data_IF_851732558154
#
_entry.id   IF_851732558154
#
_cell.length_a   1.000
_cell.length_b   1.000
_cell.length_c   1.000
_cell.angle_alpha   90.00
_cell.angle_beta   90.00
_cell.angle_gamma   90.00
#
_symmetry.space_group_name_H-M   'P 1'
#
loop_
_entity.id
_entity.type
_entity.pdbx_description
1 polymer ?
#
# COMPACT_ATOMS: atom_id res chain seq x y z
N UNK A 1 -6.54 -23.06 17.06
CA UNK A 1 -6.23 -22.31 16.38
C UNK A 1 -5.00 -22.45 16.22
N UNK A 2 -4.02 -22.07 14.98
CA UNK A 2 -2.29 -21.75 15.51
C UNK A 2 -2.85 -20.46 15.18
N UNK A 3 -1.69 -19.67 16.51
CA UNK A 3 -2.06 -17.68 16.36
C UNK A 3 -2.20 -17.30 15.06
N UNK A 4 -0.85 -17.05 14.18
CA UNK A 4 -1.85 -16.97 12.93
C UNK A 4 -2.95 -16.82 12.63
N UNK A 5 -3.93 -18.24 12.91
CA UNK A 5 -5.43 -18.19 11.89
C UNK A 5 -6.02 -16.87 13.18
N UNK A 6 -5.64 -17.07 14.06
CA UNK A 6 -6.21 -15.67 15.23
C UNK A 6 -6.04 -14.68 14.78
N UNK A 7 -4.48 -14.37 14.16
CA UNK A 7 -4.43 -12.95 13.83
C UNK A 7 -5.27 -12.63 12.71
N UNK A 8 -5.19 -13.43 11.89
CA UNK A 8 -5.52 -13.24 10.56
C UNK A 8 -7.72 -12.98 10.73
N UNK A 9 -7.88 -14.07 11.57
CA UNK A 9 -9.68 -13.83 11.94
C UNK A 9 -9.35 -12.21 12.40
N UNK A 10 -8.63 -11.79 13.23
CA UNK A 10 -8.96 -10.75 13.99
C UNK A 10 -9.11 -9.73 13.03
N UNK A 11 -8.37 -9.35 12.14
CA UNK A 11 -7.19 -8.82 10.91
C UNK A 11 -8.38 -8.29 10.06
N UNK A 12 -9.24 -9.51 9.77
CA UNK A 12 -10.27 -9.38 8.73
C UNK A 12 -11.60 -8.99 9.43
N UNK A 13 -12.02 -9.45 10.82
CA UNK A 13 -12.74 -8.96 11.70
C UNK A 13 -12.69 -7.72 11.82
N UNK A 14 -12.10 -6.50 11.71
CA UNK A 14 -11.62 -5.39 12.34
C UNK A 14 -11.58 -4.77 10.93
N UNK A 15 -11.07 -5.23 9.82
CA UNK A 15 -11.30 -4.67 8.63
C UNK A 15 -12.57 -4.28 8.23
N UNK A 16 -13.73 -5.64 8.77
CA UNK A 16 -15.50 -5.64 7.99
C UNK A 16 -15.60 -4.76 8.89
N UNK A 17 -15.49 -4.90 10.35
CA UNK A 17 -16.14 -3.96 11.09
C UNK A 17 -15.90 -2.46 10.70
N UNK A 18 -14.78 -2.03 10.14
CA UNK A 18 -14.44 -0.63 9.87
C UNK A 18 -15.24 0.06 8.64
N UNK A 19 -15.42 -1.17 7.57
CA UNK A 19 -16.15 -0.85 6.11
C UNK A 19 -17.65 -0.80 6.60
N UNK A 20 -17.97 -1.67 7.33
CA UNK A 20 -19.42 -1.17 7.91
C UNK A 20 -19.75 -0.24 8.60
N UNK A 21 -19.28 0.36 9.58
CA UNK A 21 -19.89 1.52 10.11
C UNK A 21 -18.98 2.65 9.13
N UNK A 22 -17.93 2.68 8.77
CA UNK A 22 -17.89 3.89 7.63
C UNK A 22 -19.16 3.98 6.19
N UNK A 23 -19.84 2.92 5.93
CA UNK A 23 -20.53 2.95 5.32
C UNK A 23 -22.13 2.90 5.91
N UNK A 24 -22.39 2.52 6.95
CA UNK A 24 -23.68 2.73 7.42
C UNK A 24 -23.90 3.69 8.38
N UNK A 25 -22.61 4.33 9.15
CA UNK A 25 -22.66 5.12 10.67
C UNK A 25 -22.00 6.92 10.56
N UNK A 26 -20.93 6.92 9.52
CA UNK A 26 -20.00 7.51 9.71
C UNK A 26 -20.60 8.91 8.76
N UNK A 27 -20.73 9.84 9.81
CA UNK A 27 -21.65 11.06 8.80
C UNK A 27 -20.79 11.56 7.91
N UNK A 28 -21.15 12.42 7.08
CA UNK A 28 -20.68 12.80 5.80
C UNK A 28 -20.31 14.25 6.49
N UNK A 29 -18.80 14.47 5.46
CA UNK A 29 -18.27 15.69 5.70
C UNK A 29 -19.57 17.18 5.06
N UNK A 30 -18.69 18.78 5.02
CA UNK A 30 -19.68 19.16 4.51
C UNK A 30 -19.50 19.73 2.78
N UNK A 31 -20.66 19.90 2.47
CA UNK A 31 -20.03 20.44 0.96
C UNK A 31 -18.97 21.69 0.29
N UNK A 32 -18.59 22.24 2.00
CA UNK A 32 -18.04 23.69 2.01
C UNK A 32 -16.65 22.99 1.82
N UNK A 33 -16.24 21.76 2.18
CA UNK A 33 -14.90 20.77 2.53
C UNK A 33 -14.41 19.89 0.96
N UNK A 34 -15.47 19.39 0.67
CA UNK A 34 -15.42 18.58 -0.47
C UNK A 34 -16.75 18.74 -1.48
N UNK A 35 -16.06 18.99 -2.68
CA UNK A 35 -17.00 18.36 -4.11
C UNK A 35 -17.74 17.36 -3.88
N UNK A 36 -17.33 16.53 -3.23
CA UNK A 36 -18.04 14.94 -3.24
C UNK A 36 -17.83 14.68 -1.45
N UNK A 37 -19.16 15.05 -1.45
CA UNK A 37 -18.93 15.00 0.48
C UNK A 37 -19.28 13.34 0.81
N UNK A 38 -19.95 12.05 -0.11
CA UNK A 38 -20.17 11.20 0.69
C UNK A 38 -19.42 10.45 -0.01
N UNK A 39 -18.33 10.28 -0.80
CA UNK A 39 -17.09 10.07 -1.37
C UNK A 39 -16.27 10.06 -0.23
N UNK A 40 -15.94 10.98 0.56
CA UNK A 40 -15.08 10.97 1.64
C UNK A 40 -15.03 9.76 2.30
N UNK A 41 -16.14 9.02 2.38
CA UNK A 41 -16.13 7.81 3.57
C UNK A 41 -15.40 6.69 3.09
N UNK A 42 -14.32 6.73 1.99
CA UNK A 42 -13.68 6.31 1.46
C UNK A 42 -12.55 5.96 1.71
N UNK A 43 -12.12 7.16 2.65
CA UNK A 43 -10.92 7.45 3.34
C UNK A 43 -10.67 6.38 4.41
N UNK A 44 -12.04 6.19 4.85
CA UNK A 44 -12.08 4.68 6.17
C UNK A 44 -11.32 3.56 5.62
N UNK A 45 -10.95 3.41 4.01
CA UNK A 45 -10.48 2.63 3.42
C UNK A 45 -9.65 2.63 2.90
N UNK A 46 -9.47 3.41 2.47
CA UNK A 46 -8.15 4.20 1.38
C UNK A 46 -7.10 4.47 2.08
N UNK A 47 -7.09 5.26 3.16
CA UNK A 47 -6.12 5.90 3.81
C UNK A 47 -5.06 4.58 4.91
N UNK A 48 -6.03 4.04 5.58
CA UNK A 48 -5.87 2.43 6.19
C UNK A 48 -5.28 1.49 5.41
N UNK A 49 -5.75 1.28 4.37
CA UNK A 49 -4.62 0.60 3.44
C UNK A 49 -3.38 1.27 2.54
N UNK A 50 -3.26 2.45 2.44
CA UNK A 50 -1.93 3.15 2.36
C UNK A 50 -1.28 3.28 3.24
N UNK A 51 -1.48 3.16 4.66
CA UNK A 51 -0.77 3.08 5.60
C UNK A 51 -0.02 1.71 5.85
N UNK A 52 -1.11 0.56 5.80
CA UNK A 52 -0.84 -0.81 5.64
C UNK A 52 -0.05 -1.38 4.50
N UNK A 53 -0.07 -0.68 3.61
CA UNK A 53 0.80 -0.89 2.05
C UNK A 53 2.51 -0.43 2.59
N UNK A 54 2.27 1.37 3.43
CA UNK A 54 3.85 1.66 3.72
C UNK A 54 4.73 0.37 4.54
N UNK A 55 3.91 -0.10 5.43
CA UNK A 55 4.31 -1.28 6.32
C UNK A 55 4.37 -2.31 6.18
N UNK A 56 3.78 -2.47 5.66
CA UNK A 56 3.81 -3.84 4.38
C UNK A 56 5.38 -3.48 3.29
N UNK A 57 6.18 -2.78 2.80
CA UNK A 57 6.90 -2.06 2.18
C UNK A 57 8.57 -1.73 2.91
N UNK A 58 8.27 -1.68 4.34
CA UNK A 58 8.91 -1.56 5.40
C UNK A 58 9.67 -3.03 6.17
N UNK A 59 8.57 -3.87 5.60
CA UNK A 59 8.69 -5.23 6.27
C UNK A 59 9.29 -5.69 5.01
N UNK A 60 9.05 -5.74 3.59
CA UNK A 60 9.84 -5.96 2.38
C UNK A 60 11.29 -5.77 2.53
N UNK A 61 11.50 -4.43 2.75
CA UNK A 61 13.04 -3.80 3.13
C UNK A 61 13.88 -4.55 4.17
N UNK A 62 12.92 -4.81 4.92
CA UNK A 62 13.76 -5.43 6.02
C UNK A 62 14.24 -6.50 5.35
N UNK A 63 13.24 -7.45 5.11
CA UNK A 63 13.44 -8.97 5.02
C UNK A 63 14.26 -8.67 3.50
N UNK A 64 14.29 -8.18 2.94
CA UNK A 64 15.43 -7.86 1.52
C UNK A 64 16.85 -7.82 1.89
N UNK A 65 16.83 -6.77 3.12
CA UNK A 65 18.26 -6.24 3.44
C UNK A 65 18.87 -7.58 4.44
N UNK A 66 17.80 -8.44 5.19
CA UNK A 66 18.32 -9.27 5.63
C UNK A 66 19.14 -10.87 5.20
N UNK A 67 18.09 -10.85 3.81
CA UNK A 67 18.55 -12.27 2.89
C UNK A 67 19.54 -11.55 2.51
N UNK A 68 20.08 -10.48 2.03
CA UNK A 68 21.29 -10.46 1.20
C UNK A 68 22.51 -10.34 2.25
N UNK A 69 22.59 -9.60 3.38
CA UNK A 69 23.57 -9.37 4.47
C UNK A 69 23.47 -10.69 5.47
N UNK A 70 22.69 -11.96 5.71
CA UNK A 70 22.66 -13.11 6.62
C UNK A 70 22.28 -14.40 5.46
N UNK A 71 21.72 -13.96 4.22
CA UNK A 71 21.05 -15.43 3.62
C UNK A 71 19.98 -16.15 4.93
N UNK A 72 19.36 -15.45 5.24
CA UNK A 72 18.10 -15.67 6.76
C UNK A 72 17.11 -16.34 5.63
N UNK A 73 16.15 -17.90 5.68
CA UNK A 73 15.05 -18.05 5.41
C UNK A 73 14.31 -17.41 6.13
N UNK A 74 13.82 -16.91 7.33
CA UNK A 74 13.11 -15.95 7.98
C UNK A 74 12.97 -14.65 7.30
N UNK A 75 14.17 -13.98 7.24
CA UNK A 75 14.39 -12.35 6.95
C UNK A 75 13.58 -13.08 5.00
N UNK A 76 13.87 -14.09 4.26
CA UNK A 76 13.04 -13.88 2.53
C UNK A 76 11.69 -14.17 2.78
N UNK A 77 11.55 -15.07 3.83
CA UNK A 77 9.83 -15.08 4.22
C UNK A 77 8.94 -14.03 4.93
N UNK A 78 9.93 -13.49 5.08
CA UNK A 78 9.68 -11.40 5.40
C UNK A 78 9.44 -10.95 4.75
N UNK A 79 10.32 -10.52 3.57
CA UNK A 79 10.67 -10.19 1.99
C UNK A 79 9.22 -10.47 1.75
N UNK A 80 8.91 -11.96 1.16
CA UNK A 80 7.99 -12.59 0.42
C UNK A 80 6.34 -12.26 0.74
N UNK A 81 6.58 -11.82 2.36
CA UNK A 81 5.38 -11.34 3.34
C UNK A 81 4.69 -10.03 2.89
N UNK A 82 5.70 -8.94 2.84
CA UNK A 82 6.13 -7.54 2.44
C UNK A 82 5.76 -7.73 1.15
N UNK A 83 6.18 -8.06 0.15
CA UNK A 83 5.63 -8.20 -1.07
C UNK A 83 4.74 -8.25 -1.20
N UNK A 84 3.84 -9.28 -0.92
CA UNK A 84 2.31 -9.88 -1.26
C UNK A 84 1.07 -8.81 -0.48
N UNK A 85 1.41 -8.59 1.22
CA UNK A 85 0.51 -7.90 1.62
C UNK A 85 0.72 -6.28 1.18
N UNK A 86 2.22 -5.28 0.78
CA UNK A 86 2.09 -4.43 -0.27
C UNK A 86 1.75 -4.03 -1.36
N UNK A 87 1.95 -5.68 -1.74
CA UNK A 87 0.53 -5.34 -3.13
C UNK A 87 -0.88 -5.42 -2.55
N UNK A 88 -1.30 -6.23 -2.05
CA UNK A 88 -2.92 -6.29 -1.56
C UNK A 88 -3.54 -4.77 -1.56
N UNK A 89 -2.38 -4.77 -0.58
CA UNK A 89 -2.79 -2.86 0.43
C UNK A 89 -2.28 -2.35 -0.53
N UNK A 90 -1.58 -2.18 -1.61
CA UNK A 90 -1.38 -1.08 -2.58
C UNK A 90 -2.38 -1.21 -3.78
N UNK A 91 -2.66 -2.51 -4.12
CA UNK A 91 -3.80 -2.14 -4.76
C UNK A 91 -5.23 -1.97 -4.62
N UNK A 92 -5.53 -1.90 -3.32
CA UNK A 92 -6.58 -1.37 -2.33
C UNK A 92 -6.58 0.50 -2.55
N UNK A 93 -5.00 0.70 -2.60
CA UNK A 93 -5.34 1.95 -2.32
C UNK A 93 -5.37 2.38 -4.06
N UNK A 94 -4.59 2.48 -4.43
CA UNK A 94 -4.64 2.86 -6.16
C UNK A 94 -5.91 2.33 -6.08
N UNK A 95 -7.13 1.47 -6.30
CA UNK A 95 -7.93 1.29 -7.10
C UNK A 95 -9.06 2.32 -6.17
N UNK A 96 -8.93 2.42 -4.83
CA UNK A 96 -9.72 3.21 -3.82
C UNK A 96 -9.20 4.82 -4.09
N UNK A 97 -8.59 4.96 -4.65
CA UNK A 97 -7.92 6.42 -4.63
C UNK A 97 -8.46 6.81 -6.06
N UNK A 98 -8.52 6.03 -7.45
CA UNK A 98 -8.86 6.02 -8.10
C UNK A 98 -10.57 6.51 -8.39
N UNK A 99 -11.31 5.68 -7.63
CA UNK A 99 -12.74 5.92 -7.32
C UNK A 99 -12.96 7.17 -6.60
N UNK A 100 -12.62 7.24 -5.68
CA UNK A 100 -12.34 8.54 -5.09
C UNK A 100 -11.79 10.16 -5.89
N UNK A 101 -11.00 10.22 -6.60
CA UNK A 101 -10.41 11.21 -7.57
C UNK A 101 -11.24 10.86 -8.72
N UNK A 102 -12.07 10.55 -9.27
CA UNK A 102 -13.29 10.53 -10.37
C UNK A 102 -14.55 10.82 -9.83
N UNK A 103 -14.78 10.67 -8.28
CA UNK A 103 -16.00 11.57 -7.31
C UNK A 103 -15.61 12.76 -7.27
N UNK A 104 -14.67 13.29 -6.30
CA UNK A 104 -13.87 14.76 -5.99
C UNK A 104 -13.62 15.60 -7.24
N UNK A 105 -12.94 15.21 -8.03
CA UNK A 105 -12.20 15.88 -9.38
C UNK A 105 -12.83 15.42 -10.50
N UNK A 106 -13.50 14.70 -10.70
CA UNK A 106 -13.89 13.77 -12.32
C UNK A 106 -12.78 13.63 -13.12
N UNK A 107 -11.66 13.26 -12.30
CA UNK A 107 -10.25 12.69 -12.89
C UNK A 107 -9.51 11.44 -12.04
N UNK A 108 -9.63 10.68 -12.47
CA UNK A 108 -9.50 8.99 -11.12
C UNK A 108 -7.61 8.93 -11.46
N UNK A 109 -6.72 9.91 -11.77
CA UNK A 109 -5.59 9.95 -11.56
C UNK A 109 -4.97 11.18 -12.22
N UNK A 110 -4.50 11.79 -11.22
CA UNK A 110 -3.72 13.19 -11.72
C UNK A 110 -2.16 12.56 -11.87
N UNK A 111 -1.79 12.73 -13.25
CA UNK A 111 -0.32 12.88 -13.02
C UNK A 111 0.42 13.52 -13.27
N UNK A 112 0.55 14.92 -12.53
CA UNK A 112 1.01 16.14 -11.97
C UNK A 112 1.27 15.87 -10.50
N UNK A 113 0.85 14.60 -9.75
CA UNK A 113 0.92 14.31 -8.40
C UNK A 113 1.67 13.66 -8.70
N UNK A 114 2.76 14.07 -7.83
CA UNK A 114 4.25 12.56 -7.43
C UNK A 114 4.20 11.92 -6.71
N UNK A 115 3.11 11.75 -5.39
CA UNK A 115 2.69 11.23 -4.72
C UNK A 115 1.86 9.64 -5.03
N UNK A 116 1.20 10.15 -6.40
CA UNK A 116 0.23 9.26 -6.79
C UNK A 116 0.90 8.32 -7.39
N UNK A 117 1.59 9.06 -8.52
CA UNK A 117 2.83 8.16 -9.79
C UNK A 117 3.91 7.55 -8.47
N UNK A 118 4.41 8.33 -7.47
CA UNK A 118 5.26 7.55 -6.81
C UNK A 118 4.68 6.10 -5.86
N UNK A 119 3.79 6.23 -5.70
CA UNK A 119 2.35 4.80 -4.78
C UNK A 119 2.57 4.06 -5.76
N UNK A 120 2.19 4.80 -6.78
CA UNK A 120 1.65 3.41 -7.96
C UNK A 120 3.09 2.78 -8.42
N UNK A 121 4.09 3.26 -8.99
CA UNK A 121 5.55 2.81 -8.81
C UNK A 121 6.10 1.62 -7.77
N UNK A 122 5.45 2.19 -6.62
CA UNK A 122 5.79 1.55 -5.29
C UNK A 122 4.92 0.05 -5.42
N UNK A 123 3.80 -0.05 -5.54
CA UNK A 123 2.56 -0.98 -6.21
C UNK A 123 2.97 -1.60 -7.59
N UNK A 124 3.09 -1.18 -8.12
CA UNK A 124 4.00 -1.89 -9.66
C UNK A 124 5.62 -2.94 -9.38
N UNK A 125 6.67 -2.42 -8.68
CA UNK A 125 7.19 -2.90 -7.91
C UNK A 125 6.86 -4.17 -7.22
N UNK A 126 5.74 -4.29 -6.13
CA UNK A 126 5.38 -5.18 -5.61
C UNK A 126 4.53 -6.24 -6.45
N UNK A 127 4.02 -5.76 -7.60
CA UNK A 127 3.04 -6.62 -8.58
C UNK A 127 4.83 -7.58 -9.42
N UNK A 128 5.42 -7.25 -9.97
CA UNK A 128 6.90 -6.98 -10.00
C UNK A 128 7.61 -8.05 -9.19
N UNK A 129 7.80 -8.29 -8.64
CA UNK A 129 8.21 -8.85 -7.30
C UNK A 129 7.32 -10.24 -6.83
N UNK A 130 6.11 -10.21 -7.04
CA UNK A 130 5.33 -10.98 -6.63
C UNK A 130 5.18 -11.97 -8.07
N UNK A 131 4.48 -11.27 -9.03
CA UNK A 131 4.62 -12.42 -10.36
C UNK A 131 5.95 -13.03 -10.82
N UNK A 132 7.19 -12.11 -10.99
CA UNK A 132 8.37 -12.14 -11.26
C UNK A 132 8.95 -13.66 -10.43
N UNK A 133 8.52 -13.39 -9.31
CA UNK A 133 8.98 -14.84 -8.04
C UNK A 133 8.45 -16.14 -8.59
N UNK A 134 6.98 -16.23 -8.45
CA UNK A 134 5.94 -17.05 -9.08
C UNK A 134 6.57 -17.95 -9.98
N UNK A 135 6.98 -17.10 -11.15
CA UNK A 135 7.55 -17.29 -12.48
C UNK A 135 9.11 -18.12 -12.61
N UNK A 136 9.64 -17.95 -11.80
CA UNK A 136 11.16 -18.54 -11.81
C UNK A 136 11.26 -19.65 -10.44
N UNK A 137 12.51 -20.38 -11.07
CA UNK A 137 12.85 -21.36 -9.83
C UNK A 137 13.79 -20.45 -8.66
N UNK A 138 12.92 -21.38 -7.38
CA UNK A 138 13.46 -20.78 -5.95
C UNK A 138 14.73 -20.99 -6.11
N UNK A 139 15.91 -20.19 -6.51
CA UNK A 139 16.99 -20.71 -6.50
C UNK A 139 17.92 -19.10 -5.63
N UNK A 140 19.30 -19.32 -5.08
CA UNK A 140 19.96 -18.05 -4.61
C UNK A 140 19.72 -17.00 -5.08
N UNK A 141 20.40 -16.60 -6.65
CA UNK A 141 20.23 -15.75 -7.87
C UNK A 141 19.36 -15.19 -7.99
N UNK A 142 18.21 -15.79 -7.82
CA UNK A 142 16.47 -15.19 -8.10
C UNK A 142 16.38 -14.61 -7.15
N UNK A 143 16.73 -15.20 -5.64
CA UNK A 143 16.07 -14.12 -4.53
C UNK A 143 17.12 -13.12 -4.02
N UNK A 144 18.04 -12.98 -4.66
CA UNK A 144 19.21 -11.81 -4.66
C UNK A 144 18.37 -11.26 -5.61
N UNK A 145 18.29 -11.79 -6.76
CA UNK A 145 17.53 -10.27 -7.79
C UNK A 145 16.76 -9.87 -7.04
N UNK A 146 15.08 -10.51 -6.24
CA UNK A 146 13.80 -10.02 -5.98
C UNK A 146 14.28 -8.92 -4.22
N UNK A 147 15.02 -9.46 -3.87
CA UNK A 147 15.56 -8.35 -2.71
C UNK A 147 16.29 -7.52 -3.13
N UNK A 148 16.90 -7.33 -3.81
CA UNK A 148 17.76 -5.80 -4.56
C UNK A 148 16.14 -5.09 -4.46
N UNK A 149 15.02 -5.33 -5.57
CA UNK A 149 13.87 -4.68 -5.86
C UNK A 149 13.61 -4.27 -4.29
N UNK A 150 13.07 -5.31 -3.61
CA UNK A 150 12.52 -5.19 -2.17
C UNK A 150 13.55 -4.23 -1.24
N UNK A 151 14.78 -3.95 -1.76
CA UNK A 151 15.90 -2.93 -1.06
C UNK A 151 15.86 -1.42 -1.78
N UNK A 152 16.10 -1.50 -2.96
CA UNK A 152 15.94 -0.22 -3.73
C UNK A 152 14.33 0.36 -3.72
N UNK A 153 13.53 -0.36 -3.77
CA UNK A 153 11.98 -0.15 -4.09
C UNK A 153 11.94 0.86 -3.20
N UNK A 154 12.43 0.31 -1.97
CA UNK A 154 12.07 1.19 0.04
C UNK A 154 12.19 2.90 -0.54
N UNK A 155 13.05 3.25 -1.27
CA UNK A 155 13.08 4.98 -1.34
C UNK A 155 12.09 5.68 -1.85
N UNK A 156 10.74 4.62 -2.74
CA UNK A 156 9.67 5.10 -3.21
C UNK A 156 8.85 5.58 -1.52
N UNK A 157 9.47 4.90 -0.90
CA UNK A 157 8.14 5.12 0.13
C UNK A 157 8.75 6.49 0.80
N UNK A 158 10.10 7.14 1.29
CA UNK A 158 10.11 7.85 1.96
C UNK A 158 9.51 8.62 0.83
N UNK A 159 10.03 9.01 -0.40
CA UNK A 159 9.37 9.90 -1.29
C UNK A 159 8.31 10.24 -1.38
N UNK A 160 7.00 9.48 -1.63
CA UNK A 160 5.88 9.54 -1.85
C UNK A 160 5.29 10.41 -0.32
N UNK A 161 6.08 9.61 0.79
CA UNK A 161 5.50 10.76 2.34
C UNK A 161 5.85 12.07 1.82
N UNK A 162 7.59 12.69 1.40
CA UNK A 162 7.64 13.95 1.42
C UNK A 162 7.19 14.40 0.47
N UNK A 163 6.61 13.80 -0.74
CA UNK A 163 5.62 14.19 -1.63
C UNK A 163 4.47 14.74 -1.47
N UNK A 164 3.46 14.06 -0.13
CA UNK A 164 2.29 14.49 0.70
C UNK A 164 2.61 16.21 0.87
N UNK A 165 4.02 16.36 1.52
CA UNK A 165 4.16 17.65 2.06
C UNK A 165 4.68 18.78 0.95
N UNK A 166 5.56 18.73 -0.09
CA UNK A 166 5.96 19.61 -1.02
C UNK A 166 5.07 19.61 -2.08
N UNK A 167 4.12 18.67 -2.81
CA UNK A 167 3.58 18.72 -4.19
C UNK A 167 2.28 18.46 -3.34
N UNK A 168 1.30 19.40 -3.04
CA UNK A 168 0.27 19.84 -2.60
C UNK A 168 -0.29 20.62 -3.98
N UNK A 169 -0.33 19.80 -5.12
CA UNK A 169 -1.37 20.60 -6.01
C UNK A 169 -2.93 20.10 -6.09
N UNK A 170 -3.74 19.08 -6.34
CA UNK A 170 -4.80 18.84 -6.25
C UNK A 170 -5.32 17.74 -4.95
N UNK A 171 -4.33 17.02 -4.27
CA UNK A 171 -4.54 16.76 -3.36
C UNK A 171 -5.00 17.06 -1.73
N UNK A 172 -5.81 16.30 -0.90
CA UNK A 172 -5.88 17.22 0.34
C UNK A 172 -4.44 16.97 0.95
N UNK A 173 -4.12 18.05 1.87
CA UNK A 173 -3.05 18.13 2.60
C UNK A 173 -3.03 17.11 3.78
N UNK A 174 -1.73 16.80 4.47
CA UNK A 174 -1.97 15.84 5.73
C UNK A 174 -2.71 16.44 6.40
N UNK A 175 -3.35 15.24 7.01
CA UNK A 175 -4.10 15.79 8.39
C UNK A 175 -3.37 15.23 9.84
#
# INVERSE_FOLDING_TARGET
MKWGEALLILGFTGIGTTLLLALLWAPSVSIDAFESPAAQRIFYWHVPAAWAAFIAFGALFIGSGGWLFRRSEWMWRLHVAGAEAGLACGLMAVWSGCVWGQAEWGTPWDWTDVRLNSFGLLTLLATYVVLGRNSQPDGVETRDTFAAFGLYGFVLVPLTYIATRIWTIRHPGPV
#
